data_IF_842637198303
#
_entry.id   IF_842637198303
#
_cell.length_a   1.000
_cell.length_b   1.000
_cell.length_c   1.000
_cell.angle_alpha   90.00
_cell.angle_beta   90.00
_cell.angle_gamma   90.00
#
_symmetry.space_group_name_H-M   'P 1'
#
loop_
_entity.id
_entity.type
_entity.pdbx_description
1 polymer ?
#
# COMPACT_ATOMS: atom_id res chain seq x y z
N UNK A 1 -14.92 -16.84 -10.12
CA UNK A 1 -13.50 -16.71 -9.07
C UNK A 1 -13.19 -14.91 -9.20
N UNK A 2 -13.53 -14.46 -8.50
CA UNK A 2 -12.79 -13.36 -8.57
C UNK A 2 -11.78 -12.75 -9.45
N UNK A 3 -11.73 -11.64 -9.83
CA UNK A 3 -10.68 -11.53 -11.02
C UNK A 3 -10.02 -10.45 -10.27
N UNK A 4 -8.77 -11.21 -9.85
CA UNK A 4 -7.10 -9.76 -9.85
C UNK A 4 -6.61 -8.91 -10.84
N UNK A 5 -7.33 -7.62 -10.90
CA UNK A 5 -7.29 -7.08 -12.27
C UNK A 5 -6.31 -5.37 -11.96
N UNK A 6 -5.84 -5.50 -10.79
CA UNK A 6 -4.39 -4.66 -10.49
C UNK A 6 -4.05 -4.63 -9.35
N UNK A 7 -2.37 -4.21 -9.36
CA UNK A 7 -1.95 -4.60 -8.23
C UNK A 7 -0.90 -3.34 -8.21
N UNK A 8 -1.49 -2.45 -7.17
CA UNK A 8 -0.82 -1.03 -7.18
C UNK A 8 0.13 -0.69 -5.69
N UNK A 9 1.40 -0.26 -6.34
CA UNK A 9 2.26 0.06 -4.73
C UNK A 9 2.73 1.44 -5.02
N UNK A 10 2.57 2.39 -3.66
CA UNK A 10 2.77 3.57 -3.57
C UNK A 10 3.31 3.78 -2.00
N UNK A 11 4.25 4.60 -2.10
CA UNK A 11 4.79 5.45 -0.93
C UNK A 11 3.09 6.20 -0.69
N UNK A 12 3.32 6.34 1.04
CA UNK A 12 1.62 6.69 1.45
C UNK A 12 1.94 8.24 2.01
N UNK A 13 2.95 9.19 1.91
CA UNK A 13 3.44 10.09 2.62
C UNK A 13 2.23 11.47 2.58
N UNK A 14 2.12 11.76 4.18
CA UNK A 14 0.33 12.34 4.48
C UNK A 14 0.79 13.74 3.87
N UNK A 15 2.09 14.61 3.90
CA UNK A 15 2.24 15.74 3.28
C UNK A 15 1.48 15.90 1.92
N UNK A 16 1.37 14.96 0.80
CA UNK A 16 0.51 15.23 -0.42
C UNK A 16 -0.51 15.93 -0.34
N UNK A 17 -1.68 15.10 0.40
CA UNK A 17 -3.00 15.87 0.89
C UNK A 17 -2.89 17.53 0.74
N UNK A 18 -2.08 17.77 1.76
CA UNK A 18 -2.09 19.20 1.82
C UNK A 18 -1.02 19.65 0.91
N UNK A 19 -0.15 19.20 0.71
CA UNK A 19 0.67 20.38 -0.69
C UNK A 19 -0.57 20.38 -1.52
N UNK A 20 -0.93 18.97 -2.11
CA UNK A 20 -2.18 19.01 -3.46
C UNK A 20 -2.92 20.47 -3.22
N UNK A 21 -3.58 20.39 -2.36
CA UNK A 21 -4.53 21.78 -1.96
C UNK A 21 -3.92 23.35 -1.80
N UNK A 22 -2.44 23.15 -1.36
CA UNK A 22 -2.19 24.68 -1.74
C UNK A 22 -1.82 25.44 -2.85
N UNK A 23 -2.53 26.46 -2.63
CA UNK A 23 -2.43 27.53 -3.86
C UNK A 23 -1.34 27.42 -4.39
N UNK A 24 -1.52 28.02 -5.78
CA UNK A 24 0.19 27.90 -6.72
C UNK A 24 1.20 28.73 -6.16
N UNK A 25 1.02 29.77 -5.34
CA UNK A 25 1.68 30.93 -5.03
C UNK A 25 2.45 30.01 -3.33
N UNK A 26 1.89 29.17 -3.15
CA UNK A 26 1.87 28.62 -1.92
C UNK A 26 2.44 27.30 -1.84
N UNK A 27 2.32 27.07 -2.97
CA UNK A 27 3.15 25.36 -3.17
C UNK A 27 4.22 25.05 -3.35
N UNK A 28 5.21 23.92 -2.82
CA UNK A 28 6.36 24.14 -2.63
C UNK A 28 6.70 23.76 -4.74
N UNK A 29 7.93 24.15 -4.81
CA UNK A 29 8.54 23.82 -6.25
C UNK A 29 8.10 22.36 -6.93
N UNK A 30 8.18 21.48 -6.27
CA UNK A 30 8.13 19.86 -6.65
C UNK A 30 6.61 19.93 -6.63
N UNK A 31 5.40 20.60 -6.31
CA UNK A 31 4.35 20.41 -5.76
C UNK A 31 3.35 19.71 -7.35
N UNK A 32 3.72 20.91 -8.46
CA UNK A 32 2.76 20.57 -10.05
C UNK A 32 3.80 19.21 -10.63
N UNK A 33 5.01 18.80 -10.26
CA UNK A 33 5.25 17.60 -10.51
C UNK A 33 4.38 16.89 -9.98
N UNK A 34 4.51 16.55 -8.69
CA UNK A 34 3.86 15.97 -7.51
C UNK A 34 2.44 15.71 -8.11
N UNK A 35 1.65 16.49 -8.12
CA UNK A 35 0.56 16.56 -8.66
C UNK A 35 0.06 15.75 -9.75
N UNK A 36 0.92 16.04 -11.13
CA UNK A 36 0.93 15.69 -12.45
C UNK A 36 1.04 14.00 -12.52
N UNK A 37 2.39 13.30 -11.75
CA UNK A 37 2.86 11.97 -11.41
C UNK A 37 1.50 11.16 -10.68
N UNK A 38 0.83 11.64 -9.40
CA UNK A 38 -0.47 11.44 -9.14
C UNK A 38 -1.50 11.40 -10.27
N UNK A 39 -1.74 12.14 -10.87
CA UNK A 39 -2.76 12.09 -11.85
C UNK A 39 -2.34 11.19 -12.66
N UNK A 40 -0.79 10.66 -13.21
CA UNK A 40 -0.77 9.75 -14.09
C UNK A 40 -1.36 8.44 -13.64
N UNK A 41 -0.26 8.43 -12.03
CA UNK A 41 -0.85 7.00 -11.28
C UNK A 41 -2.46 6.48 -10.98
N UNK A 42 -3.19 7.67 -11.03
CA UNK A 42 -4.99 7.58 -10.95
C UNK A 42 -5.33 6.67 -11.86
N UNK A 43 -4.83 7.37 -12.98
CA UNK A 43 -5.58 6.49 -14.38
C UNK A 43 -5.34 5.31 -14.42
N UNK A 44 -3.99 4.68 -13.72
CA UNK A 44 -3.59 3.38 -13.84
C UNK A 44 -4.74 2.36 -12.81
N UNK A 45 -5.50 3.03 -11.96
CA UNK A 45 -6.67 2.37 -11.13
C UNK A 45 -7.48 2.32 -11.99
N UNK A 46 -8.07 3.87 -12.17
CA UNK A 46 -9.11 4.37 -12.62
C UNK A 46 -9.35 3.15 -14.44
N UNK A 47 -8.99 3.26 -15.35
CA UNK A 47 -8.52 1.85 -16.45
C UNK A 47 -8.72 0.64 -15.68
N UNK A 48 -8.25 -0.07 -14.32
CA UNK A 48 -9.02 -1.12 -13.51
C UNK A 48 -10.58 -1.69 -13.71
N UNK A 49 -10.93 -0.42 -13.16
CA UNK A 49 -12.02 -0.37 -12.58
C UNK A 49 -12.70 -2.06 -12.10
N UNK A 50 -11.71 -1.14 -10.15
CA UNK A 50 -11.70 -2.45 -9.12
C UNK A 50 -13.29 -2.47 -8.69
N UNK A 51 -13.95 -3.30 -8.19
CA UNK A 51 -15.49 -3.25 -7.38
C UNK A 51 -14.65 -3.60 -5.75
N UNK A 52 -14.08 -4.02 -5.66
CA UNK A 52 -12.97 -4.00 -4.22
C UNK A 52 -12.03 -4.03 -3.60
N UNK A 53 -11.53 -3.22 -2.97
CA UNK A 53 -9.85 -2.77 -2.74
C UNK A 53 -9.17 -3.73 -1.35
N UNK A 54 -7.90 -4.23 -1.65
CA UNK A 54 -7.64 -5.17 -0.81
C UNK A 54 -6.14 -3.92 -0.24
N UNK A 55 -6.60 -4.00 0.72
CA UNK A 55 -5.54 -2.64 1.18
C UNK A 55 -4.31 -3.41 2.15
N UNK A 56 -2.79 -2.52 1.26
CA UNK A 56 -1.79 -3.19 2.68
C UNK A 56 -1.30 -1.64 3.03
N UNK A 57 -1.19 -1.76 4.23
CA UNK A 57 -0.57 -0.76 4.80
C UNK A 57 0.41 -0.86 6.40
N UNK A 58 0.79 -0.34 6.98
CA UNK A 58 1.25 -0.17 9.07
C UNK A 58 0.63 0.43 9.55
N UNK A 59 0.36 0.10 10.62
CA UNK A 59 -0.74 1.41 11.46
C UNK A 59 1.02 1.84 11.80
N UNK A 60 0.49 3.58 12.41
CA UNK A 60 1.50 4.15 12.80
C UNK A 60 2.02 4.27 14.42
N UNK A 61 1.39 3.59 14.97
CA UNK A 61 0.89 3.49 16.57
C UNK A 61 -0.13 4.52 16.96
N UNK A 62 -1.03 4.03 15.91
CA UNK A 62 -2.28 4.78 16.20
C UNK A 62 -2.98 3.81 17.05
N UNK A 63 -3.49 2.50 16.80
CA UNK A 63 -4.21 1.50 17.58
C UNK A 63 -3.33 0.44 17.31
N UNK A 64 -2.64 0.04 17.08
CA UNK A 64 -1.47 -1.08 17.65
C UNK A 64 -0.66 -0.81 18.18
N UNK A 65 -0.38 -1.29 19.30
CA UNK A 65 0.51 -0.83 20.27
C UNK A 65 1.66 -1.94 21.05
N UNK A 66 2.30 -1.46 21.73
CA UNK A 66 3.40 -2.54 21.86
C UNK A 66 3.15 -3.72 22.92
N UNK A 67 1.79 -3.06 23.64
CA UNK A 67 1.07 -4.51 24.35
C UNK A 67 0.50 -5.04 23.76
N UNK A 68 -0.22 -4.94 22.36
CA UNK A 68 -0.30 -6.13 21.17
C UNK A 68 -0.35 -5.52 20.02
N UNK A 69 1.07 -6.00 19.27
CA UNK A 69 1.15 -5.86 17.80
C UNK A 69 0.93 -7.38 17.24
N UNK A 70 0.24 -7.65 16.04
CA UNK A 70 -0.27 -8.40 15.63
C UNK A 70 0.86 -7.95 14.05
N UNK A 71 1.76 -9.29 13.62
CA UNK A 71 2.79 -9.27 12.67
C UNK A 71 1.88 -8.59 11.56
N UNK A 72 0.56 -9.53 11.57
CA UNK A 72 0.12 -9.58 9.97
C UNK A 72 -1.56 -9.52 10.58
N UNK A 73 -3.01 -8.51 10.23
CA UNK A 73 -4.17 -8.49 10.90
C UNK A 73 -4.57 -8.27 9.48
N UNK A 74 -5.79 -8.54 9.60
CA UNK A 74 -7.07 -8.38 8.52
C UNK A 74 -7.83 -7.63 9.34
N UNK A 75 -8.26 -6.37 8.71
CA UNK A 75 -9.18 -5.84 9.22
C UNK A 75 -10.80 -6.70 8.89
N UNK A 76 -11.85 -6.73 9.81
CA UNK A 76 -13.32 -7.15 9.53
C UNK A 76 -14.49 -6.52 9.58
N UNK A 77 -14.65 -5.49 9.36
CA UNK A 77 -15.87 -4.75 9.99
C UNK A 77 -16.52 -4.01 8.68
N UNK A 78 -18.06 -3.75 8.65
CA UNK A 78 -18.93 -3.40 7.88
C UNK A 78 -18.07 -2.06 7.32
N UNK A 79 -17.82 -1.14 8.06
CA UNK A 79 -17.39 0.39 8.20
C UNK A 79 -16.18 0.42 9.07
N UNK A 80 -15.48 1.47 8.66
CA UNK A 80 -14.06 1.44 9.19
C UNK A 80 -14.00 3.72 9.56
N UNK A 81 -14.03 3.79 11.04
CA UNK A 81 -13.56 5.51 10.92
C UNK A 81 -11.84 5.76 10.25
N UNK A 82 -12.15 6.48 9.90
CA UNK A 82 -10.63 6.91 9.54
C UNK A 82 -10.48 8.60 9.17
N UNK A 83 -8.82 8.62 9.31
CA UNK A 83 -8.11 9.46 9.60
C UNK A 83 -8.31 9.93 10.96
N UNK A 84 -7.02 10.02 11.68
CA UNK A 84 -7.17 9.72 13.16
C UNK A 84 -7.31 11.59 13.61
N UNK A 85 -6.82 11.90 14.62
CA UNK A 85 -7.47 13.68 14.81
C UNK A 85 -6.27 14.32 14.24
N UNK A 86 -4.65 14.24 14.87
CA UNK A 86 -3.63 14.18 14.75
C UNK A 86 -3.46 14.32 12.97
N UNK A 87 -3.87 13.22 12.45
CA UNK A 87 -3.34 13.13 10.53
C UNK A 87 -4.21 14.53 10.06
N UNK A 88 -5.72 14.74 10.41
CA UNK A 88 -6.57 15.54 10.20
C UNK A 88 -6.01 16.93 10.54
N UNK A 89 -5.24 17.41 11.89
CA UNK A 89 -4.96 18.53 11.96
C UNK A 89 -3.18 18.83 11.41
N UNK A 90 -2.79 18.23 11.44
CA UNK A 90 -1.41 18.39 10.99
C UNK A 90 -1.01 17.67 9.62
N UNK A 91 -1.92 17.03 8.69
CA UNK A 91 -1.64 17.00 7.27
C UNK A 91 -3.40 17.83 6.56
N UNK A 92 -4.47 18.33 7.20
CA UNK A 92 -5.39 18.17 6.69
C UNK A 92 -6.35 17.29 5.62
N UNK A 93 -6.45 16.29 6.45
CA UNK A 93 -6.93 14.58 5.88
C UNK A 93 -8.25 15.13 6.14
N UNK A 94 -9.39 14.52 5.71
CA UNK A 94 -10.78 14.85 5.27
C UNK A 94 -11.23 13.42 6.83
N UNK A 95 -11.71 13.77 7.62
CA UNK A 95 -12.26 12.47 8.38
C UNK A 95 -13.04 11.58 6.88
N UNK A 96 -13.35 10.58 6.84
CA UNK A 96 -13.79 9.35 6.23
C UNK A 96 -14.39 8.27 6.99
N UNK A 97 -15.44 7.48 6.24
CA UNK A 97 -16.00 6.62 6.53
C UNK A 97 -16.22 5.29 5.57
N UNK A 98 -15.32 4.33 5.46
CA UNK A 98 -14.87 3.53 4.57
C UNK A 98 -15.91 1.96 4.59
N UNK A 99 -16.59 1.43 3.39
CA UNK A 99 -17.05 0.49 3.87
C UNK A 99 -16.40 -0.95 3.97
N UNK A 100 -16.60 -1.68 4.61
CA UNK A 100 -15.62 -2.91 4.41
C UNK A 100 -15.92 -3.84 3.22
N UNK A 101 -15.34 -4.99 3.06
CA UNK A 101 -16.02 -6.01 2.03
C UNK A 101 -15.80 -7.32 3.95
N UNK A 102 -17.07 -7.61 4.37
CA UNK A 102 -17.23 -8.65 5.54
C UNK A 102 -16.84 -9.72 4.56
N UNK A 103 -17.25 -10.43 3.43
CA UNK A 103 -16.93 -11.48 2.96
C UNK A 103 -15.66 -12.01 2.02
N UNK A 104 -15.26 -10.70 1.44
CA UNK A 104 -13.57 -11.03 1.78
C UNK A 104 -12.90 -11.23 2.45
N UNK A 105 -12.99 -10.33 3.36
CA UNK A 105 -12.20 -10.54 4.43
C UNK A 105 -12.46 -11.78 5.51
N UNK A 106 -13.08 -12.18 5.63
CA UNK A 106 -13.45 -13.37 6.32
C UNK A 106 -13.15 -14.68 5.49
N UNK A 107 -13.25 -14.72 4.10
CA UNK A 107 -12.49 -15.67 2.86
C UNK A 107 -11.21 -15.67 3.24
N UNK A 108 -10.17 -14.42 3.11
CA UNK A 108 -8.95 -14.18 4.07
C UNK A 108 -8.25 -14.99 4.69
N UNK A 109 -9.11 -14.44 5.93
CA UNK A 109 -8.84 -14.92 7.02
C UNK A 109 -9.12 -16.42 7.57
N UNK A 110 -9.48 -17.35 6.48
CA UNK A 110 -10.09 -18.50 6.29
C UNK A 110 -9.11 -19.40 5.91
N UNK A 111 -8.88 -18.92 4.19
CA UNK A 111 -8.09 -19.03 3.63
C UNK A 111 -6.87 -19.26 4.23
N UNK A 112 -5.96 -17.78 4.49
CA UNK A 112 -5.14 -17.55 5.21
C UNK A 112 -4.53 -18.79 6.01
N UNK A 113 -5.12 -19.36 7.36
CA UNK A 113 -4.71 -20.24 7.61
C UNK A 113 -4.72 -21.29 6.97
N UNK A 114 -5.33 -21.90 6.39
CA UNK A 114 -5.32 -22.97 5.35
C UNK A 114 -3.95 -23.04 4.35
N UNK A 115 -3.80 -21.92 4.52
CA UNK A 115 -1.92 -21.77 3.38
C UNK A 115 -1.20 -21.35 4.18
N UNK A 116 -0.93 -21.55 5.58
CA UNK A 116 -0.02 -21.18 6.87
C UNK A 116 0.24 -20.36 7.27
N UNK A 117 -1.15 -18.90 7.22
CA UNK A 117 -0.97 -18.07 7.96
C UNK A 117 -1.26 -17.56 9.10
N UNK A 118 -1.34 -17.53 10.36
CA UNK A 118 -1.55 -16.84 11.45
C UNK A 118 -2.24 -15.54 11.11
N UNK A 119 -3.01 -14.91 10.32
CA UNK A 119 -3.32 -13.75 10.66
C UNK A 119 -4.45 -13.28 11.59
N UNK A 120 -3.96 -12.02 12.02
CA UNK A 120 -5.46 -11.50 13.33
C UNK A 120 -5.98 -10.90 12.36
N UNK A 121 -6.81 -10.56 13.71
CA UNK A 121 -8.52 -9.70 12.62
C UNK A 121 -9.16 -8.78 13.85
N UNK A 122 -9.42 -7.74 13.02
CA UNK A 122 -9.88 -6.64 14.28
C UNK A 122 -11.56 -6.35 13.38
N UNK A 123 -12.41 -6.48 14.72
CA UNK A 123 -13.79 -5.75 14.21
C UNK A 123 -14.19 -4.52 14.07
N UNK A 124 -13.23 -4.00 14.92
CA UNK A 124 -13.30 -2.32 15.74
C UNK A 124 -11.63 -1.50 15.05
N UNK A 125 -11.16 -1.55 14.09
CA UNK A 125 -10.03 -1.13 13.34
C UNK A 125 -10.58 0.39 12.73
N UNK A 126 -9.78 1.38 13.32
CA UNK A 126 -9.66 2.57 12.61
C UNK A 126 -8.68 2.59 11.80
N UNK A 127 -9.05 3.05 10.87
CA UNK A 127 -8.03 3.31 9.88
C UNK A 127 -6.84 4.62 9.83
N UNK A 128 -5.67 4.48 9.59
CA UNK A 128 -5.06 5.62 9.31
C UNK A 128 -4.29 6.09 8.06
N UNK A 129 -3.41 7.01 7.77
CA UNK A 129 -2.66 7.32 6.45
C UNK A 129 -2.41 6.80 5.64
N UNK A 130 -1.44 5.65 6.67
CA UNK A 130 -0.95 4.11 5.26
C UNK A 130 -1.99 3.99 4.47
N UNK A 131 -3.39 3.48 4.43
CA UNK A 131 -4.12 2.91 4.13
C UNK A 131 -4.92 4.56 2.88
N UNK A 132 -5.20 5.41 3.76
CA UNK A 132 -6.38 6.42 3.55
C UNK A 132 -5.32 7.80 2.44
N UNK A 133 -4.01 7.72 2.22
CA UNK A 133 -3.10 8.28 1.72
C UNK A 133 -3.13 7.41 -0.18
N UNK A 134 -3.14 6.29 0.28
CA UNK A 134 -2.91 5.75 -1.30
C UNK A 134 -4.74 5.86 -1.92
N UNK A 135 -5.52 5.73 -1.32
CA UNK A 135 -7.13 6.12 -1.62
C UNK A 135 -7.49 7.15 -1.72
N UNK A 136 -6.64 8.32 -1.08
CA UNK A 136 -6.85 9.86 -1.67
C UNK A 136 -5.99 10.17 -2.88
N UNK A 137 -4.76 9.64 -3.27
CA UNK A 137 -4.20 9.43 -4.71
C UNK A 137 -4.35 8.76 -5.67
N UNK A 138 -4.95 7.77 -5.60
CA UNK A 138 -5.85 6.60 -6.66
C UNK A 138 -7.02 6.60 -7.36
N UNK A 139 -8.03 6.73 -5.76
CA UNK A 139 -9.52 7.12 -5.87
C UNK A 139 -10.23 8.21 -4.80
N UNK A 140 -9.89 9.17 -4.86
CA UNK A 140 -10.43 9.91 -3.85
C UNK A 140 -11.76 10.00 -3.70
N UNK A 141 -12.40 9.60 -4.49
CA UNK A 141 -14.18 9.47 -3.93
C UNK A 141 -14.59 8.98 -3.00
N UNK A 142 -13.27 7.87 -2.87
CA UNK A 142 -13.19 6.83 -1.20
C UNK A 142 -14.82 6.00 -1.51
N UNK A 143 -15.25 5.34 -2.52
CA UNK A 143 -16.47 4.94 -2.95
C UNK A 143 -16.49 3.71 -2.73
N UNK A 144 -15.31 2.86 -2.98
CA UNK A 144 -15.18 1.47 -3.20
C UNK A 144 -15.33 0.78 -1.65
N UNK A 145 -15.83 -0.31 -1.31
CA UNK A 145 -15.60 -1.22 0.04
C UNK A 145 -13.89 -1.68 0.13
N UNK A 146 -13.53 -1.58 1.27
CA UNK A 146 -12.06 -1.97 1.61
C UNK A 146 -11.67 -3.56 2.54
N UNK A 147 -11.02 -4.36 2.19
CA UNK A 147 -10.49 -4.87 3.27
C UNK A 147 -9.12 -4.27 3.18
N UNK A 148 -8.55 -4.10 4.78
CA UNK A 148 -7.30 -3.70 5.11
C UNK A 148 -6.74 -4.53 5.84
N UNK A 149 -5.31 -5.14 5.43
CA UNK A 149 -4.17 -5.78 5.94
C UNK A 149 -3.32 -4.88 6.54
N UNK A 150 -3.05 -4.46 7.69
CA UNK A 150 -2.19 -4.08 8.55
C UNK A 150 -0.93 -5.14 8.95
N UNK A 151 0.62 -4.75 8.50
CA UNK A 151 1.67 -5.57 8.54
C UNK A 151 2.02 -4.79 10.03
N UNK A 152 2.94 -5.27 10.38
CA UNK A 152 3.88 -4.88 11.14
C UNK A 152 5.60 -4.65 10.90
N UNK A 153 5.65 -3.33 10.74
CA UNK A 153 7.20 -2.89 9.97
C UNK A 153 7.74 -2.48 11.03
N UNK A 154 7.18 -1.94 12.51
CA UNK A 154 7.84 -1.01 13.16
C UNK A 154 8.36 -1.48 14.46
N UNK A 155 7.63 -2.72 15.35
CA UNK A 155 8.04 -3.08 16.44
C UNK A 155 8.55 -4.12 16.37
N UNK A 156 9.78 -5.51 16.89
CA UNK A 156 10.10 -6.00 16.87
C UNK A 156 9.42 -6.86 17.69
N UNK A 157 9.37 -8.58 17.58
CA UNK A 157 9.82 -9.03 16.68
C UNK A 157 9.23 -8.99 15.07
N UNK A 158 9.97 -8.73 14.04
CA UNK A 158 9.51 -8.63 12.83
C UNK A 158 9.57 -9.70 11.73
N UNK A 159 8.72 -10.03 11.19
CA UNK A 159 8.77 -11.23 9.84
C UNK A 159 9.70 -10.68 9.09
N UNK A 160 10.88 -12.31 8.25
CA UNK A 160 11.61 -11.71 7.93
C UNK A 160 10.87 -11.21 6.60
N UNK A 161 11.57 -10.61 5.21
CA UNK A 161 11.06 -10.07 4.35
C UNK A 161 10.68 -11.04 3.67
N UNK A 162 10.99 -12.36 3.50
CA UNK A 162 10.84 -13.68 2.70
C UNK A 162 9.30 -13.69 2.89
N UNK A 163 8.99 -13.53 3.87
CA UNK A 163 7.64 -13.76 4.67
C UNK A 163 6.61 -12.85 4.14
N UNK A 164 7.02 -11.38 3.49
CA UNK A 164 6.06 -10.27 3.62
C UNK A 164 5.93 -10.84 1.42
N UNK A 165 7.03 -11.43 1.07
CA UNK A 165 7.16 -11.81 -0.30
C UNK A 165 5.91 -13.06 -0.56
N UNK A 166 6.09 -13.84 0.45
CA UNK A 166 4.83 -15.05 0.15
C UNK A 166 3.81 -14.65 1.10
N UNK A 167 3.72 -13.98 1.99
CA UNK A 167 1.91 -13.30 2.40
C UNK A 167 1.40 -12.82 0.74
N UNK A 168 2.10 -11.63 -0.05
CA UNK A 168 1.58 -11.40 -1.49
C UNK A 168 1.52 -12.46 -1.88
N UNK A 169 1.93 -13.52 -2.58
CA UNK A 169 1.95 -14.96 -3.28
C UNK A 169 0.06 -15.71 -2.51
N UNK A 170 0.59 -15.62 -1.27
CA UNK A 170 -0.80 -15.94 -0.57
C UNK A 170 -1.84 -15.42 -1.10
N UNK A 171 -1.88 -14.13 -0.85
CA UNK A 171 -2.93 -13.05 -1.11
C UNK A 171 -3.75 -13.30 -2.33
N UNK A 172 -2.95 -13.02 -3.51
CA UNK A 172 -3.18 -13.37 -4.42
C UNK A 172 -3.70 -14.67 -5.13
N UNK A 173 -3.43 -16.31 -3.99
CA UNK A 173 -3.81 -16.87 -4.50
C UNK A 173 -5.54 -16.80 -3.84
N UNK A 174 -5.26 -16.63 -2.43
CA UNK A 174 -6.45 -16.15 -2.00
C UNK A 174 -7.94 -15.83 -2.81
N UNK A 175 -7.80 -14.51 -3.58
CA UNK A 175 -7.84 -13.57 -4.30
C UNK A 175 -8.68 -14.43 -5.54
N UNK A 176 -7.76 -15.11 -6.36
CA UNK A 176 -8.07 -15.66 -7.80
C UNK A 176 -8.57 -17.12 -6.84
N UNK A 177 -8.69 -17.93 -5.74
CA UNK A 177 -9.66 -18.79 -5.37
C UNK A 177 -10.92 -18.12 -4.78
N UNK A 178 -11.26 -16.89 -4.72
CA UNK A 178 -12.88 -16.56 -4.02
C UNK A 178 -13.82 -16.46 -4.93
N UNK A 179 -14.71 -17.79 -4.67
CA UNK A 179 -15.84 -17.72 -5.34
C UNK A 179 -16.98 -16.36 -5.57
N UNK A 180 -16.18 -15.57 -6.29
CA UNK A 180 -16.83 -14.06 -6.84
C UNK A 180 -17.13 -13.54 -8.40
N UNK A 181 -17.38 -13.05 -8.32
CA UNK A 181 -17.71 -12.02 -9.79
C UNK A 181 -16.90 -10.87 -10.19
N UNK A 182 -16.69 -10.29 -8.52
CA UNK A 182 -16.19 -8.65 -8.38
C UNK A 182 -14.53 -8.52 -8.72
N UNK A 183 -14.32 -7.96 -9.05
CA UNK A 183 -13.11 -7.06 -9.46
C UNK A 183 -11.70 -6.76 -8.73
N UNK A 184 -11.05 -7.21 -8.04
CA UNK A 184 -9.94 -7.08 -7.41
C UNK A 184 -9.12 -6.18 -7.51
N UNK A 185 -9.04 -5.03 -6.93
CA UNK A 185 -7.50 -4.38 -7.13
C UNK A 185 -7.00 -4.47 -5.19
N UNK A 186 -5.23 -5.09 -5.55
CA UNK A 186 -4.53 -5.19 -4.51
C UNK A 186 -3.92 -3.52 -4.22
N UNK A 187 -3.96 -2.63 -3.37
CA UNK A 187 -3.26 -1.55 -3.25
C UNK A 187 -2.09 -1.41 -1.54
N UNK A 188 -0.77 -1.73 -1.93
CA UNK A 188 -0.07 -1.57 -0.83
C UNK A 188 0.68 -0.42 -1.02
N UNK A 189 1.19 -0.15 0.62
CA UNK A 189 1.83 0.99 1.00
C UNK A 189 3.06 1.22 1.50
N UNK A 190 3.81 2.31 1.76
CA UNK A 190 5.24 1.73 2.13
C UNK A 190 5.71 3.42 2.13
N UNK A 191 7.31 3.07 2.37
CA UNK A 191 8.18 4.05 2.09
C UNK A 191 9.35 3.49 1.47
N UNK A 192 10.36 4.00 0.81
CA UNK A 192 11.71 3.11 0.83
C UNK A 192 12.64 3.75 1.88
N UNK A 193 13.97 4.69 1.41
CA UNK A 193 14.45 5.26 2.95
C UNK A 193 13.83 5.81 3.49
N UNK A 194 13.90 5.90 4.81
CA UNK A 194 12.93 6.67 5.22
C UNK A 194 13.92 7.15 6.95
N UNK A 195 14.02 8.09 7.21
CA UNK A 195 14.67 8.38 8.78
C UNK A 195 13.65 9.32 8.89
N UNK A 196 13.16 9.10 10.14
CA UNK A 196 11.69 9.49 11.19
C UNK A 196 12.63 10.21 12.56
N UNK A 197 12.73 11.62 12.78
CA UNK A 197 13.41 11.97 14.09
C UNK A 197 14.64 12.12 13.94
N UNK A 198 15.51 11.95 13.06
CA UNK A 198 17.03 11.90 12.85
C UNK A 198 17.47 12.74 11.86
N UNK A 199 18.85 12.94 12.38
CA UNK A 199 19.67 14.34 11.36
C UNK A 199 19.19 14.17 9.64
N UNK A 200 19.01 12.48 9.28
CA UNK A 200 18.70 13.15 7.65
C UNK A 200 17.65 12.76 7.41
N UNK A 201 17.02 13.18 8.05
CA UNK A 201 15.66 13.73 7.67
C UNK A 201 15.33 15.11 6.90
N UNK A 202 16.63 15.89 7.76
CA UNK A 202 16.51 17.35 7.24
C UNK A 202 17.34 17.93 6.30
N UNK A 203 18.21 16.19 5.81
CA UNK A 203 19.28 16.65 4.75
C UNK A 203 18.68 17.48 3.21
N UNK A 204 19.39 17.50 2.51
CA UNK A 204 19.18 18.01 1.25
C UNK A 204 18.57 17.14 0.62
N UNK A 205 18.56 15.59 0.50
CA UNK A 205 18.40 14.51 -0.25
C UNK A 205 17.16 13.56 0.75
N UNK A 206 16.66 12.55 0.46
CA UNK A 206 16.41 11.59 1.08
C UNK A 206 17.47 10.55 2.11
N UNK A 207 17.16 9.63 2.76
CA UNK A 207 17.81 9.78 3.92
C UNK A 207 19.37 8.44 3.34
N UNK A 208 18.63 8.01 1.86
CA UNK A 208 19.52 7.11 0.78
C UNK A 208 19.55 6.93 -0.61
N UNK A 209 19.73 8.01 -1.75
CA UNK A 209 19.34 8.07 -2.52
C UNK A 209 19.90 6.86 -3.78
N UNK A 210 20.37 5.56 -2.95
CA UNK A 210 21.47 4.62 -3.27
C UNK A 210 20.57 3.28 -3.31
N UNK A 211 20.10 3.32 -2.09
CA UNK A 211 18.93 2.42 -1.44
C UNK A 211 17.93 2.55 -2.45
N UNK A 212 17.69 3.55 -2.98
CA UNK A 212 15.93 4.17 -3.81
C UNK A 212 16.25 3.58 -4.67
N UNK A 213 16.87 4.47 -5.49
CA UNK A 213 17.45 3.55 -6.76
C UNK A 213 17.57 1.81 -7.07
N UNK A 214 17.89 1.79 -6.11
CA UNK A 214 18.30 0.57 -6.36
C UNK A 214 16.26 -0.39 -6.13
N UNK A 215 16.11 -0.08 -5.04
CA UNK A 215 14.42 -0.30 -4.65
C UNK A 215 13.48 -0.14 -6.03
N UNK A 216 13.64 1.07 -6.45
CA UNK A 216 13.02 1.36 -8.00
C UNK A 216 13.19 0.52 -8.94
N UNK A 217 14.07 -0.08 -9.33
CA UNK A 217 14.74 -0.54 -10.27
C UNK A 217 14.36 -1.73 -10.01
N UNK A 218 14.48 -2.50 -8.42
CA UNK A 218 14.01 -3.96 -8.38
C UNK A 218 12.60 -4.12 -8.27
N UNK A 219 12.04 -3.50 -7.47
CA UNK A 219 10.10 -3.19 -7.53
C UNK A 219 9.92 -3.34 -9.38
N UNK A 220 10.20 -2.06 -9.93
CA UNK A 220 10.08 -1.84 -11.48
C UNK A 220 9.98 -3.58 -12.27
N UNK A 221 11.31 -3.92 -12.59
CA UNK A 221 11.77 -5.21 -12.65
C UNK A 221 10.60 -6.30 -12.41
N UNK A 222 10.37 -6.68 -10.98
CA UNK A 222 9.87 -7.62 -10.58
C UNK A 222 10.84 -8.35 -10.21
N UNK A 223 11.92 -8.26 -9.64
CA UNK A 223 13.06 -8.79 -9.21
C UNK A 223 13.46 -9.28 -7.79
N UNK A 224 12.16 -10.19 -8.03
CA UNK A 224 12.03 -10.51 -6.43
C UNK A 224 13.50 -11.21 -5.40
N UNK A 225 14.01 -11.85 -6.13
CA UNK A 225 15.13 -12.86 -6.29
C UNK A 225 16.17 -11.37 -5.77
N UNK A 226 16.76 -10.73 -6.38
CA UNK A 226 17.64 -9.64 -6.50
C UNK A 226 17.47 -9.18 -4.97
N UNK A 227 16.09 -8.28 -4.91
CA UNK A 227 15.99 -7.58 -3.18
C UNK A 227 15.85 -9.17 -2.34
N UNK A 228 15.63 -10.24 -2.49
CA UNK A 228 15.60 -11.04 -1.34
C UNK A 228 17.35 -11.56 -0.66
N UNK A 229 18.36 -11.77 -1.83
CA UNK A 229 19.62 -11.47 -1.99
C UNK A 229 20.04 -10.22 -0.78
N UNK A 230 19.68 -8.51 -1.43
CA UNK A 230 20.22 -7.83 -0.89
C UNK A 230 19.63 -7.49 0.76
N UNK A 231 18.22 -7.55 0.67
CA UNK A 231 17.31 -7.07 1.74
C UNK A 231 17.05 -7.94 2.81
N UNK A 232 17.69 -7.64 3.87
CA UNK A 232 17.57 -8.49 5.10
C UNK A 232 16.95 -7.33 6.45
N UNK A 233 16.37 -7.79 7.70
CA UNK A 233 16.24 -7.45 8.42
C UNK A 233 16.93 -6.41 9.17
N UNK A 234 18.26 -6.69 8.87
CA UNK A 234 19.31 -5.59 9.76
C UNK A 234 20.00 -4.42 8.71
N UNK A 235 19.76 -4.94 7.01
CA UNK A 235 20.46 -4.21 6.04
C UNK A 235 19.16 -3.19 6.06
N UNK A 236 17.96 -3.31 6.09
CA UNK A 236 16.95 -2.05 6.48
C UNK A 236 17.04 -0.72 7.62
N UNK A 237 17.97 -1.54 8.27
CA UNK A 237 18.07 0.12 9.55
C UNK A 237 19.43 0.72 8.96
N UNK A 238 20.01 0.57 7.68
CA UNK A 238 20.98 1.21 7.06
C UNK A 238 20.61 2.45 6.41
N UNK A 239 19.42 2.39 5.92
CA UNK A 239 19.37 3.47 4.64
C UNK A 239 18.42 4.17 5.66
N UNK A 240 17.85 4.31 6.96
CA UNK A 240 16.68 5.24 7.43
C UNK A 240 16.53 4.39 8.82
N UNK A 241 16.07 4.56 9.86
CA UNK A 241 15.47 4.30 10.87
C UNK A 241 14.02 3.83 10.70
N UNK A 242 12.97 3.79 9.78
CA UNK A 242 11.59 3.63 9.92
C UNK A 242 11.97 2.96 7.97
N UNK A 243 12.91 2.56 7.60
CA UNK A 243 12.88 2.14 6.15
C UNK A 243 12.40 0.33 6.61
N UNK A 244 11.73 -0.05 7.05
CA UNK A 244 11.24 -1.06 6.92
C UNK A 244 9.61 -1.29 6.35
N UNK A 245 9.17 -0.44 6.56
CA UNK A 245 8.09 -0.24 5.48
C UNK A 245 8.45 -0.26 4.31
N UNK A 246 9.32 -0.93 3.31
CA UNK A 246 9.59 -1.15 2.58
C UNK A 246 9.51 -2.60 2.09
N UNK A 247 9.56 -3.61 3.13
CA UNK A 247 9.24 -4.62 3.47
C UNK A 247 7.41 -4.55 2.54
N UNK A 248 6.57 -3.64 3.20
CA UNK A 248 5.36 -3.99 2.02
C UNK A 248 5.35 -3.75 0.41
N UNK A 249 6.15 -2.63 0.27
CA UNK A 249 6.67 -3.23 -1.22
C UNK A 249 7.55 -4.38 -1.58
N UNK A 250 7.49 -5.62 -0.92
CA UNK A 250 8.12 -6.56 -1.17
C UNK A 250 7.38 -7.81 -1.20
N UNK A 251 6.19 -7.17 0.27
CA UNK A 251 4.68 -7.73 -0.49
C UNK A 251 4.25 -7.30 -1.38
N UNK A 252 4.16 -6.73 -1.80
CA UNK A 252 3.26 -6.34 -3.50
C UNK A 252 3.96 -6.89 -4.23
N UNK A 253 5.21 -6.69 -4.29
CA UNK A 253 6.15 -7.85 -5.54
C UNK A 253 5.67 -9.50 -5.63
N UNK A 254 5.18 -9.70 -4.14
CA UNK A 254 4.95 -11.29 -3.99
C UNK A 254 3.35 -11.17 -4.18
N UNK A 255 2.70 -10.33 -4.29
CA UNK A 255 1.07 -10.13 -4.92
C UNK A 255 1.42 -9.68 -7.02
N UNK A 256 2.24 -9.59 -7.60
CA UNK A 256 2.25 -8.80 -8.52
C UNK A 256 3.26 -9.99 -9.20
N UNK A 257 4.49 -10.88 -8.79
CA UNK A 257 4.86 -12.23 -9.13
C UNK A 257 6.18 -11.41 -9.78
N UNK A 258 7.06 -12.16 -10.41
CA UNK A 258 8.31 -11.68 -11.54
C UNK A 258 7.90 -10.69 -12.57
N UNK A 259 6.62 -10.49 -12.25
CA UNK A 259 6.61 -9.58 -13.77
C UNK A 259 6.91 -8.01 -13.89
N UNK A 260 7.59 -7.13 -14.61
CA UNK A 260 8.05 -5.68 -14.86
C UNK A 260 6.91 -5.44 -14.54
N UNK A 261 6.67 -4.32 -13.88
CA UNK A 261 5.98 -2.85 -13.90
C UNK A 261 5.43 -1.81 -15.08
N UNK A 262 3.77 -2.46 -15.14
CA UNK A 262 3.13 -2.35 -16.84
C UNK A 262 3.14 -0.12 -16.31
N UNK A 263 3.18 0.34 -15.33
CA UNK A 263 3.50 2.11 -14.84
C UNK A 263 4.81 1.61 -13.93
N UNK A 264 5.88 2.30 -13.92
CA UNK A 264 6.34 2.66 -12.41
C UNK A 264 6.89 4.06 -12.62
N UNK A 265 7.17 4.83 -11.70
CA UNK A 265 7.21 6.50 -11.83
C UNK A 265 8.31 6.95 -10.41
N UNK A 266 8.78 7.57 -10.29
CA UNK A 266 9.58 7.99 -8.83
C UNK A 266 9.40 9.71 -9.23
N UNK A 267 9.65 10.26 -7.87
CA UNK A 267 9.98 11.80 -7.30
C UNK A 267 10.54 11.59 -6.07
N UNK A 268 11.93 12.45 -6.27
CA UNK A 268 12.84 12.53 -5.35
C UNK A 268 12.90 13.79 -4.36
N UNK A 269 12.12 13.69 -3.43
CA UNK A 269 11.99 14.65 -2.52
C UNK A 269 13.16 14.75 -1.84
N UNK A 270 13.23 15.94 -0.81
CA UNK A 270 14.17 16.65 -0.19
C UNK A 270 14.33 15.72 1.18
N UNK A 271 13.32 14.80 1.63
CA UNK A 271 13.59 14.15 3.16
C UNK A 271 12.85 13.18 2.79
N UNK A 272 12.57 12.05 1.61
CA UNK A 272 11.95 10.80 0.84
C UNK A 272 11.98 11.03 -0.24
N UNK A 273 12.20 9.58 -0.99
CA UNK A 273 11.15 9.11 -2.44
C UNK A 273 10.21 9.22 -2.60
N UNK A 274 9.48 10.00 -3.04
CA UNK A 274 8.07 9.07 -3.92
C UNK A 274 8.01 8.33 -5.14
N UNK A 275 7.30 6.85 -4.95
CA UNK A 275 7.47 5.89 -5.87
C UNK A 275 6.02 5.16 -6.14
N UNK A 276 5.81 4.80 -7.55
CA UNK A 276 4.56 4.29 -7.95
C UNK A 276 4.61 3.24 -8.89
N UNK A 277 3.74 2.41 -8.44
CA UNK A 277 3.77 1.05 -9.53
C UNK A 277 2.75 0.58 -9.67
N UNK A 278 2.26 0.13 -10.75
CA UNK A 278 1.33 -0.41 -11.32
C UNK A 278 1.61 -2.23 -12.16
N UNK A 279 0.61 -2.81 -11.86
CA UNK A 279 0.81 -4.10 -12.43
C UNK A 279 -0.49 -4.48 -12.69
N UNK A 280 -0.64 -5.23 -14.04
CA UNK A 280 -1.99 -5.79 -14.19
C UNK A 280 -2.09 -7.36 -14.59
N UNK A 281 -2.11 -7.76 -13.37
CA UNK A 281 -1.95 -9.64 -13.96
C UNK A 281 -2.78 -10.10 -14.50
N UNK A 282 -3.71 -9.43 -15.47
CA UNK A 282 -4.69 -10.03 -16.32
C UNK A 282 -4.99 -8.93 -17.10
N UNK A 283 -3.94 -8.90 -18.08
CA UNK A 283 -4.09 -7.41 -18.61
C UNK A 283 -5.07 -7.55 -19.78
N UNK A 284 -5.87 -8.51 -20.19
CA UNK A 284 -6.94 -8.59 -21.39
C UNK A 284 -8.71 -8.21 -20.17
N UNK A 285 -8.20 -7.79 -19.14
CA UNK A 285 -9.61 -7.24 -17.78
C UNK A 285 -9.56 -5.85 -18.28
N UNK A 286 -8.31 -4.89 -18.51
CA UNK A 286 -8.48 -3.86 -18.35
C UNK A 286 -8.69 -3.15 -19.65
N UNK A 287 -9.57 -1.97 -19.00
CA UNK A 287 -10.12 -1.07 -20.00
C UNK A 287 -11.74 -1.97 -21.08
N UNK A 288 -11.67 -3.29 -20.61
CA UNK A 288 -12.86 -4.48 -21.07
C UNK A 288 -14.41 -3.74 -20.29
N UNK A 289 -15.22 -3.49 -21.38
CA UNK A 289 -16.45 -3.25 -21.01
C UNK A 289 -17.58 -4.02 -19.96
N UNK A 290 -17.72 -3.27 -18.62
CA UNK A 290 -18.31 -3.92 -17.69
C UNK A 290 -19.47 -4.42 -18.33
N UNK A 291 -19.58 -6.10 -17.95
CA UNK A 291 -20.46 -7.04 -18.16
C UNK A 291 -21.53 -6.77 -17.37
N UNK A 292 -22.99 -6.55 -17.75
CA UNK A 292 -24.09 -5.97 -17.27
C UNK A 292 -24.40 -7.47 -16.61
N UNK A 293 -24.12 -7.60 -15.35
CA UNK A 293 -25.05 -8.43 -14.72
C UNK A 293 -24.44 -9.13 -13.33
N UNK A 294 -24.90 -9.00 -11.82
CA UNK A 294 -25.93 -9.23 -11.63
C UNK A 294 -25.77 -8.74 -9.96
N UNK A 295 -26.63 -7.80 -10.13
CA UNK A 295 -27.50 -7.32 -8.68
C UNK A 295 -28.69 -7.87 -8.89
N UNK A 296 -29.08 -8.74 -8.47
CA UNK A 296 -30.35 -9.84 -7.69
C UNK A 296 -30.15 -9.75 -6.05
#
# INVERSE_FOLDING_TARGET
>A
MADLVAVLATTHHPFYYRTSQLPPDQAPPFAAEWISKIATYRETLTRARPDVLVMVGSDHFHQLWLDNMPQFLVGKAPMYDANWENEIREFGMPKLLLRGDEELSAYMLREGLDKGFDLAFSNELRIDHSITCPILTVRPDADLPIVPIYTNIFAPPLPRPERFVQLGRTIREIIESWPSHLRVAVIGSGHLSLELGGPRQFGPTGPDPEFDARAVEWISNGDIDGVLEHVTLDSLHGPGNATHGFMDFMLMMGVAGYQKADHADSLSLFHTMEAYFTWYPNPHLIDAPSTPGGRA
#
